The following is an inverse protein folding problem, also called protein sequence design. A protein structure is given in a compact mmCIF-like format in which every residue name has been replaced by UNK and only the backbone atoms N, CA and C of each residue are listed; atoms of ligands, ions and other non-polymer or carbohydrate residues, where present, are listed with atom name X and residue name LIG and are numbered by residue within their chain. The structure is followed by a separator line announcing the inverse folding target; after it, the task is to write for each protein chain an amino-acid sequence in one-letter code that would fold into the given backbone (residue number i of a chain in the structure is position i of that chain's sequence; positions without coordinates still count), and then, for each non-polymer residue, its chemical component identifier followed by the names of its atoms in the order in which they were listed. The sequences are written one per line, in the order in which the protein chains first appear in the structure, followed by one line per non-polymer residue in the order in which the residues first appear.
data_IF_689334927255
#
_entry.id   IF_689334927255
#
_cell.length_a   1.000
_cell.length_b   1.000
_cell.length_c   1.000
_cell.angle_alpha   90.00
_cell.angle_beta   90.00
_cell.angle_gamma   90.00
#
_symmetry.space_group_name_H-M   'P 1'
#
loop_
_entity.id
_entity.type
_entity.pdbx_description
1 polymer ?
#
# COMPACT_ATOMS: atom_id res chain seq x y z
N UNK A 1 -37.17 -1.27 70.40
CA UNK A 1 -36.77 -0.11 69.80
C UNK A 1 -36.30 0.53 68.92
N UNK A 2 -37.02 -0.14 67.83
CA UNK A 2 -37.14 0.72 66.63
C UNK A 2 -36.44 1.98 66.13
N UNK A 3 -35.99 1.65 64.98
CA UNK A 3 -35.18 2.73 64.48
C UNK A 3 -35.65 2.63 62.65
N UNK A 4 -36.45 3.81 62.61
CA UNK A 4 -36.92 3.63 61.24
C UNK A 4 -36.04 4.31 60.41
N UNK A 5 -36.25 4.05 59.19
CA UNK A 5 -35.33 4.90 57.85
C UNK A 5 -35.74 5.87 58.02
N UNK A 6 -34.82 7.36 57.46
CA UNK A 6 -35.61 8.21 57.25
C UNK A 6 -35.26 8.05 55.71
N UNK A 7 -36.67 8.82 54.99
CA UNK A 7 -37.12 8.96 53.95
C UNK A 7 -36.42 9.82 52.82
N UNK A 8 -35.90 8.91 51.99
CA UNK A 8 -35.32 9.35 50.81
C UNK A 8 -36.53 10.23 49.96
N UNK A 9 -36.08 11.39 49.57
CA UNK A 9 -37.08 12.22 48.81
C UNK A 9 -37.47 11.59 47.50
N UNK A 10 -38.84 11.83 46.93
CA UNK A 10 -39.03 11.39 45.95
C UNK A 10 -38.67 12.55 44.76
N UNK A 11 -38.00 12.30 43.19
CA UNK A 11 -37.52 13.42 42.59
C UNK A 11 -38.94 12.87 41.99
N UNK A 12 -39.81 13.79 41.85
CA UNK A 12 -41.27 13.83 41.12
C UNK A 12 -40.75 15.25 40.15
N UNK A 13 -40.81 14.84 38.18
CA UNK A 13 -40.68 15.51 37.74
C UNK A 13 -41.98 16.67 37.42
N UNK A 14 -41.69 17.58 36.90
CA UNK A 14 -42.76 18.92 37.34
C UNK A 14 -43.79 18.40 35.48
N UNK A 15 -44.80 18.65 35.63
CA UNK A 15 -45.72 17.91 34.83
C UNK A 15 -46.03 18.78 33.09
N UNK A 16 -45.18 20.04 33.14
CA UNK A 16 -44.93 20.82 31.57
C UNK A 16 -44.00 19.83 30.95
N UNK A 17 -43.93 18.39 30.45
CA UNK A 17 -43.79 17.88 29.64
C UNK A 17 -44.56 16.87 29.20
N UNK A 18 -45.86 16.60 29.34
CA UNK A 18 -46.87 15.44 28.77
C UNK A 18 -47.48 15.54 27.60
N UNK A 19 -47.62 17.36 27.10
CA UNK A 19 -48.22 17.58 25.81
C UNK A 19 -47.97 17.64 24.90
N UNK A 20 -46.71 17.44 25.11
CA UNK A 20 -45.40 17.80 23.60
C UNK A 20 -45.43 16.34 22.72
N UNK A 21 -46.93 16.57 22.06
CA UNK A 21 -47.07 15.46 21.00
C UNK A 21 -45.68 15.08 19.75
N UNK A 22 -45.01 14.33 20.50
CA UNK A 22 -43.98 13.09 19.54
C UNK A 22 -44.35 13.40 18.25
N UNK A 23 -42.82 13.94 17.64
CA UNK A 23 -43.15 13.83 16.19
C UNK A 23 -43.24 12.90 15.38
N UNK A 24 -44.65 12.49 14.78
CA UNK A 24 -44.43 10.85 14.07
C UNK A 24 -43.74 10.40 13.48
N UNK A 25 -42.91 9.17 14.25
CA UNK A 25 -42.01 8.67 13.38
C UNK A 25 -42.20 8.47 11.83
N UNK A 26 -41.08 9.63 10.90
CA UNK A 26 -41.34 9.66 9.45
C UNK A 26 -40.89 7.91 8.82
N UNK A 27 -42.09 7.12 8.88
CA UNK A 27 -42.01 5.78 8.52
C UNK A 27 -41.33 5.91 6.85
N UNK A 28 -40.39 5.17 7.15
CA UNK A 28 -39.16 5.18 5.93
C UNK A 28 -39.95 3.99 4.89
N UNK A 29 -40.20 4.36 3.60
CA UNK A 29 -40.96 3.82 3.12
C UNK A 29 -40.29 2.51 2.42
N UNK A 30 -39.71 1.62 2.38
CA UNK A 30 -39.00 0.24 1.76
C UNK A 30 -38.92 0.64 0.79
N UNK A 31 -37.14 0.98 0.52
CA UNK A 31 -36.50 0.92 -1.24
C UNK A 31 -37.30 0.72 -2.14
N UNK A 32 -37.41 0.40 -2.96
CA UNK A 32 -38.06 -0.61 -4.20
C UNK A 32 -36.73 -1.59 -4.66
N UNK A 33 -37.23 -2.80 -4.25
CA UNK A 33 -36.36 -3.84 -4.08
C UNK A 33 -35.54 -3.40 -5.85
N UNK A 34 -34.50 -3.72 -5.96
CA UNK A 34 -33.84 -3.46 -7.49
C UNK A 34 -34.47 -4.21 -8.62
N UNK A 35 -34.87 -3.94 -9.26
CA UNK A 35 -35.43 -4.81 -10.94
C UNK A 35 -34.15 -5.24 -11.81
N UNK A 36 -33.70 -6.56 -11.50
CA UNK A 36 -32.35 -6.66 -12.66
C UNK A 36 -31.97 -8.21 -12.18
N UNK A 37 -30.52 -8.58 -13.02
CA UNK A 37 -30.24 -9.95 -12.71
C UNK A 37 -29.26 -9.20 -11.58
N UNK A 38 -29.17 -10.08 -10.25
CA UNK A 38 -28.91 -9.67 -8.87
C UNK A 38 -26.73 -9.25 -9.54
N UNK A 39 -26.40 -8.37 -8.28
CA UNK A 39 -25.40 -7.76 -8.48
C UNK A 39 -24.14 -9.33 -8.13
N UNK A 40 -23.30 -9.28 -9.15
CA UNK A 40 -22.04 -10.24 -8.85
C UNK A 40 -21.63 -10.63 -7.38
N UNK A 41 -21.26 -11.50 -6.48
CA UNK A 41 -21.08 -11.72 -4.96
C UNK A 41 -20.05 -12.18 -5.24
N UNK A 42 -18.36 -12.30 -5.13
CA UNK A 42 -17.60 -13.03 -4.91
C UNK A 42 -17.81 -14.07 -3.57
N UNK A 43 -17.47 -15.22 -3.96
CA UNK A 43 -17.28 -15.97 -3.20
C UNK A 43 -15.72 -16.29 -2.51
N UNK A 44 -15.62 -16.76 -1.62
CA UNK A 44 -14.62 -17.32 -0.82
C UNK A 44 -13.37 -18.07 -1.23
N UNK A 45 -14.00 -19.02 -2.44
CA UNK A 45 -13.38 -20.20 -2.93
C UNK A 45 -12.90 -18.96 -3.99
N UNK A 46 -13.99 -18.48 -4.71
CA UNK A 46 -13.16 -17.43 -5.97
C UNK A 46 -12.12 -16.62 -5.62
N UNK A 47 -12.50 -16.25 -4.63
CA UNK A 47 -10.85 -15.16 -3.97
C UNK A 47 -10.01 -16.17 -3.92
N UNK A 48 -9.70 -17.28 -3.03
CA UNK A 48 -8.93 -18.16 -3.31
C UNK A 48 -8.15 -18.59 -4.69
N UNK A 49 -8.88 -18.69 -5.55
CA UNK A 49 -8.95 -18.58 -6.71
C UNK A 49 -8.20 -17.76 -7.65
N UNK A 50 -8.43 -16.53 -6.93
CA UNK A 50 -7.68 -15.19 -8.27
C UNK A 50 -6.35 -15.15 -7.05
N UNK A 51 -6.29 -15.44 -5.98
CA UNK A 51 -5.12 -15.31 -5.60
C UNK A 51 -3.78 -16.18 -5.71
N UNK A 52 -4.28 -17.51 -6.05
CA UNK A 52 -3.65 -18.92 -6.73
C UNK A 52 -3.12 -18.26 -7.93
N UNK A 53 -4.31 -17.98 -9.04
CA UNK A 53 -3.42 -17.70 -10.01
C UNK A 53 -2.73 -16.25 -10.62
N UNK A 54 -3.15 -15.37 -9.45
CA UNK A 54 -1.79 -14.42 -10.01
C UNK A 54 -0.91 -14.60 -9.21
N UNK A 55 -0.87 -15.54 -8.13
CA UNK A 55 0.73 -15.63 -7.79
C UNK A 55 1.17 -17.04 -8.87
N UNK A 56 1.10 -17.52 -9.31
CA UNK A 56 1.67 -18.23 -10.73
C UNK A 56 1.59 -17.28 -11.86
N UNK A 57 1.38 -15.68 -11.70
CA UNK A 57 2.10 -14.80 -12.63
C UNK A 57 0.68 -14.88 -13.71
N UNK A 58 -0.62 -15.22 -14.04
CA UNK A 58 -1.47 -15.17 -14.44
C UNK A 58 -2.18 -14.27 -15.09
N UNK A 59 -2.61 -13.55 -16.29
CA UNK A 59 -3.11 -12.46 -16.79
C UNK A 59 -4.27 -12.61 -16.27
N UNK A 60 -5.08 -11.20 -15.68
CA UNK A 60 -6.42 -10.94 -15.32
C UNK A 60 -7.15 -11.33 -16.49
N UNK A 61 -7.10 -11.41 -17.61
CA UNK A 61 -8.08 -11.90 -18.74
C UNK A 61 -8.41 -13.73 -18.63
N UNK A 62 -6.84 -14.10 -18.46
CA UNK A 62 -7.06 -15.63 -18.15
C UNK A 62 -7.93 -15.97 -16.75
N UNK A 63 -7.67 -14.98 -15.71
CA UNK A 63 -8.28 -15.06 -14.11
C UNK A 63 -9.97 -14.90 -14.53
N UNK A 64 -10.53 -14.21 -15.60
CA UNK A 64 -11.72 -14.09 -15.41
C UNK A 64 -12.26 -14.82 -16.20
N UNK A 65 -11.74 -15.40 -17.30
CA UNK A 65 -12.37 -16.39 -18.20
C UNK A 65 -12.27 -17.56 -17.46
N UNK A 66 -11.42 -18.41 -16.18
CA UNK A 66 -11.92 -19.13 -15.31
C UNK A 66 -12.81 -19.62 -14.57
N UNK A 67 -12.81 -18.21 -13.96
CA UNK A 67 -13.98 -18.14 -13.77
C UNK A 67 -15.97 -17.48 -14.53
N UNK A 68 -15.18 -17.81 -15.11
CA UNK A 68 -16.57 -16.99 -16.09
C UNK A 68 -17.37 -16.07 -16.24
N UNK A 69 -16.74 -15.11 -15.58
CA UNK A 69 -16.64 -13.43 -15.57
C UNK A 69 -16.13 -12.61 -16.47
N UNK A 70 -16.84 -11.38 -16.48
CA UNK A 70 -15.82 -10.41 -17.69
C UNK A 70 -14.62 -9.91 -16.92
N UNK A 71 -13.64 -9.08 -17.43
CA UNK A 71 -12.29 -8.85 -16.69
C UNK A 71 -12.54 -7.21 -16.17
N UNK A 72 -13.64 -6.12 -16.23
CA UNK A 72 -14.21 -5.22 -15.36
C UNK A 72 -14.71 -5.92 -14.10
N UNK A 73 -15.68 -6.95 -14.09
CA UNK A 73 -16.18 -7.78 -13.32
C UNK A 73 -14.86 -7.95 -12.18
N UNK A 74 -13.97 -8.59 -13.00
CA UNK A 74 -13.10 -9.04 -11.79
C UNK A 74 -11.86 -8.14 -11.33
N UNK A 75 -11.95 -7.19 -11.93
CA UNK A 75 -11.28 -5.95 -11.02
C UNK A 75 -11.92 -4.97 -10.19
N UNK A 76 -13.59 -5.09 -10.57
CA UNK A 76 -14.12 -4.72 -9.52
C UNK A 76 -13.97 -5.34 -8.51
N UNK A 77 -14.42 -6.05 -8.37
CA UNK A 77 -14.85 -7.47 -6.81
C UNK A 77 -13.26 -8.25 -6.16
N UNK A 78 -12.38 -8.13 -6.62
CA UNK A 78 -11.28 -8.72 -6.59
C UNK A 78 -10.40 -7.88 -6.24
N UNK A 79 -10.33 -6.62 -5.89
CA UNK A 79 -9.34 -5.11 -6.16
C UNK A 79 -8.44 -6.17 -5.17
N UNK A 80 -8.51 -6.43 -3.76
CA UNK A 80 -7.83 -6.75 -2.74
C UNK A 80 -6.64 -8.42 -3.12
N UNK A 81 -7.18 -8.95 -3.86
CA UNK A 81 -6.98 -10.73 -4.72
C UNK A 81 -5.26 -9.65 -5.78
N UNK A 82 -6.00 -9.12 -6.27
CA UNK A 82 -5.28 -9.02 -7.94
C UNK A 82 -3.80 -8.04 -6.95
N UNK A 83 -4.12 -6.88 -6.36
CA UNK A 83 -2.66 -6.11 -6.09
C UNK A 83 -2.17 -7.15 -4.95
N UNK A 84 -2.67 -7.46 -4.08
CA UNK A 84 -1.80 -8.11 -2.85
C UNK A 84 -1.69 -9.85 -2.93
N UNK A 85 -2.65 -10.40 -3.64
CA UNK A 85 -2.46 -12.13 -4.01
C UNK A 85 -1.01 -12.63 -4.16
N UNK A 86 0.11 -12.15 -5.03
CA UNK A 86 0.98 -12.59 -5.48
C UNK A 86 1.84 -12.68 -3.88
N UNK A 87 1.88 -11.47 -2.55
CA UNK A 87 2.58 -11.42 -1.70
C UNK A 87 1.67 -12.14 -0.64
N UNK A 88 0.44 -12.56 -0.60
CA UNK A 88 -0.54 -13.38 0.35
C UNK A 88 0.12 -14.75 -0.07
N UNK A 89 -0.05 -15.58 -0.94
CA UNK A 89 0.31 -16.47 -1.11
C UNK A 89 1.58 -16.79 -1.68
N UNK A 90 2.65 -15.92 -1.41
CA UNK A 90 4.58 -16.28 -1.71
C UNK A 90 4.45 -16.47 -0.03
N UNK A 91 3.87 -15.78 1.14
CA UNK A 91 4.08 -15.49 2.50
C UNK A 91 3.81 -17.24 2.76
N UNK A 92 2.46 -17.69 2.39
CA UNK A 92 2.28 -19.12 2.83
C UNK A 92 2.97 -19.54 2.34
N UNK A 93 3.44 -19.82 0.78
CA UNK A 93 4.65 -21.14 -0.03
C UNK A 93 5.77 -21.06 0.89
N UNK A 94 6.15 -19.75 1.13
CA UNK A 94 7.22 -19.80 1.75
C UNK A 94 7.90 -20.25 3.78
N UNK A 95 6.19 -20.15 4.46
CA UNK A 95 6.07 -20.74 5.31
C UNK A 95 6.04 -22.36 5.34
N UNK A 96 5.24 -22.85 4.70
CA UNK A 96 5.05 -24.43 4.08
C UNK A 96 6.80 -24.68 3.82
N UNK A 97 7.41 -23.83 2.96
CA UNK A 97 9.08 -23.94 2.60
C UNK A 97 9.95 -24.24 3.95
N UNK A 98 9.84 -23.19 4.91
CA UNK A 98 10.25 -23.17 6.14
C UNK A 98 9.95 -24.04 7.45
N UNK A 99 8.76 -24.93 7.52
CA UNK A 99 8.25 -25.58 7.74
C UNK A 99 8.84 -26.97 7.45
N UNK A 100 9.31 -27.52 6.18
CA UNK A 100 9.86 -28.27 5.31
C UNK A 100 11.21 -28.28 5.55
N UNK A 101 11.98 -27.52 5.57
CA UNK A 101 13.41 -27.08 5.84
C UNK A 101 13.86 -27.35 7.17
N UNK A 102 12.80 -27.25 8.34
CA UNK A 102 13.44 -27.44 9.82
C UNK A 102 13.09 -29.10 9.97
N UNK A 103 11.78 -29.82 9.15
CA UNK A 103 11.76 -31.14 9.61
C UNK A 103 12.70 -31.85 8.35
N UNK A 104 13.95 -30.90 7.94
CA UNK A 104 15.22 -31.77 7.38
C UNK A 104 15.18 -31.76 5.77
N UNK A 105 14.01 -31.16 5.14
CA UNK A 105 14.23 -31.52 3.29
C UNK A 105 15.48 -30.64 3.10
N UNK A 106 16.46 -31.53 2.25
CA UNK A 106 17.57 -30.81 2.29
C UNK A 106 17.21 -29.84 0.85
N UNK A 107 16.25 -30.35 -0.19
CA UNK A 107 15.76 -29.51 -1.10
C UNK A 107 14.73 -28.40 -1.03
N UNK A 108 14.00 -28.40 0.14
CA UNK A 108 13.69 -26.84 0.59
C UNK A 108 14.69 -25.66 1.05
N UNK A 109 15.57 -26.55 1.90
CA UNK A 109 16.91 -25.87 2.20
C UNK A 109 17.46 -24.88 1.22
N UNK A 110 17.69 -25.75 0.65
CA UNK A 110 18.90 -25.43 -0.58
C UNK A 110 17.84 -23.86 -1.52
N UNK A 111 16.60 -24.33 -1.72
CA UNK A 111 15.60 -23.36 -2.43
C UNK A 111 15.76 -21.96 -0.96
N UNK A 112 15.32 -22.15 -0.01
CA UNK A 112 14.93 -20.85 0.62
C UNK A 112 16.57 -20.27 0.82
N UNK A 113 17.67 -20.98 0.74
CA UNK A 113 19.02 -20.12 0.32
C UNK A 113 19.21 -19.49 -1.12
N UNK A 114 18.83 -19.86 -2.18
CA UNK A 114 18.45 -19.44 -3.00
C UNK A 114 17.93 -18.05 -3.25
N UNK A 115 16.62 -18.65 -2.44
CA UNK A 115 15.42 -16.74 -2.74
C UNK A 115 16.42 -15.95 -1.44
N UNK A 116 16.87 -16.18 -0.49
CA UNK A 116 17.62 -15.63 0.72
C UNK A 116 19.06 -14.66 -0.21
N UNK A 117 19.63 -15.13 -1.04
CA UNK A 117 20.31 -14.77 -1.89
C UNK A 117 20.28 -13.95 -3.16
N UNK A 118 19.35 -13.90 -3.84
CA UNK A 118 18.88 -13.62 -4.81
C UNK A 118 18.09 -12.02 -4.01
N UNK A 119 17.38 -12.45 -3.04
CA UNK A 119 16.65 -10.78 -2.20
C UNK A 119 17.96 -10.41 -1.33
N UNK A 120 18.88 -10.58 -1.48
CA UNK A 120 20.16 -10.20 -0.70
C UNK A 120 20.55 -8.91 -2.36
N UNK A 121 20.77 -9.73 -3.28
CA UNK A 121 21.91 -9.06 -4.35
C UNK A 121 20.56 -7.92 -5.05
N UNK A 122 19.39 -7.95 -4.98
CA UNK A 122 17.87 -7.67 -5.72
C UNK A 122 17.89 -6.20 -4.45
N UNK A 123 18.51 -6.31 -3.17
CA UNK A 123 18.54 -4.77 -2.50
C UNK A 123 19.96 -4.18 -2.42
N UNK A 124 21.17 -5.03 -3.05
CA UNK A 124 22.27 -4.54 -2.96
C UNK A 124 22.67 -3.01 -4.53
N UNK A 125 21.65 -4.33 -5.16
CA UNK A 125 21.68 -3.17 -6.65
C UNK A 125 20.85 -2.30 -7.23
N UNK A 126 19.38 -2.19 -6.18
CA UNK A 126 18.79 -1.12 -5.45
C UNK A 126 19.74 0.15 -4.69
N UNK A 127 20.61 -0.46 -4.03
CA UNK A 127 21.13 0.22 -2.76
C UNK A 127 22.71 0.94 -3.81
N UNK A 128 23.01 0.00 -5.15
CA UNK A 128 23.79 1.10 -5.97
C UNK A 128 22.84 1.61 -6.98
N UNK A 129 21.66 1.41 -7.61
CA UNK A 129 21.03 1.79 -8.71
C UNK A 129 20.26 3.57 -8.09
N UNK A 130 19.89 3.44 -6.79
CA UNK A 130 19.84 4.79 -6.20
C UNK A 130 20.75 5.79 -6.38
N UNK A 131 21.13 6.71 -6.95
CA UNK A 131 21.83 7.99 -6.63
C UNK A 131 22.07 8.43 -5.44
N UNK A 132 23.15 8.27 -5.03
CA UNK A 132 23.41 8.88 -3.70
C UNK A 132 23.10 9.75 -3.71
N UNK A 133 21.95 10.81 -2.84
CA UNK A 133 21.91 11.71 -3.13
C UNK A 133 22.79 12.75 -2.94
N UNK A 134 23.39 13.50 -3.43
CA UNK A 134 24.91 14.07 -3.79
C UNK A 134 25.08 14.06 -2.42
N UNK A 135 26.46 14.29 -1.58
CA UNK A 135 26.76 14.91 -0.62
C UNK A 135 26.99 15.92 -0.83
N UNK A 136 25.50 17.21 -0.49
CA UNK A 136 25.36 18.71 -0.75
C UNK A 136 27.34 18.90 -0.36
N UNK A 137 27.85 19.24 -1.74
CA UNK A 137 29.19 19.83 -1.23
C UNK A 137 28.83 20.91 -0.44
N UNK A 138 29.69 21.43 0.67
CA UNK A 138 29.37 22.07 1.56
C UNK A 138 29.36 24.28 0.84
N UNK A 139 28.35 24.83 0.93
CA UNK A 139 28.13 26.06 0.14
C UNK A 139 29.56 26.57 -0.38
N UNK A 140 30.63 26.37 0.61
CA UNK A 140 31.63 26.92 0.44
C UNK A 140 32.70 26.29 -0.96
N UNK A 141 32.14 24.93 -1.04
CA UNK A 141 33.27 24.02 -1.89
C UNK A 141 32.46 24.15 -3.21
N UNK A 142 31.00 24.15 -3.26
CA UNK A 142 30.58 24.34 -4.32
C UNK A 142 30.35 25.94 -5.10
N UNK A 143 30.46 26.78 -4.77
CA UNK A 143 30.96 28.54 -5.41
C UNK A 143 32.04 28.46 -5.28
N UNK A 144 33.17 27.28 -4.92
CA UNK A 144 34.61 27.77 -5.26
C UNK A 144 34.50 26.98 -6.57
N UNK A 145 34.00 25.73 -6.81
CA UNK A 145 34.25 25.16 -8.25
C UNK A 145 33.12 25.44 -9.00
N UNK A 146 31.95 26.38 -8.73
CA UNK A 146 31.20 27.59 -9.41
C UNK A 146 32.10 28.91 -10.29
N UNK A 147 33.08 29.35 -9.19
CA UNK A 147 33.84 30.25 -9.14
C UNK A 147 34.91 29.77 -10.64
N UNK A 148 35.67 28.39 -10.25
CA UNK A 148 36.29 27.91 -10.84
C UNK A 148 35.70 27.68 -12.37
N UNK A 149 34.74 27.46 -12.76
CA UNK A 149 34.35 27.26 -13.85
C UNK A 149 33.01 28.44 -14.51
N UNK A 150 32.81 29.63 -13.63
CA UNK A 150 32.45 30.61 -14.04
C UNK A 150 32.67 31.36 -15.65
N UNK A 151 34.40 31.37 -15.98
CA UNK A 151 34.45 31.86 -17.17
C UNK A 151 34.71 30.63 -18.58
N UNK A 152 34.86 29.61 -17.96
CA UNK A 152 34.61 28.89 -19.32
C UNK A 152 33.22 29.01 -20.58
N UNK A 153 34.36 29.02 -21.41
CA UNK A 153 33.27 29.23 -22.77
C UNK A 153 31.97 30.18 -22.71
N UNK A 154 32.25 31.19 -21.68
CA UNK A 154 31.89 32.86 -22.21
C UNK A 154 32.40 33.47 -22.31
N UNK A 155 31.90 34.34 -23.38
CA UNK A 155 32.90 35.66 -23.67
C UNK A 155 33.53 36.96 -22.98
N UNK A 156 33.16 36.63 -21.90
CA UNK A 156 34.17 37.33 -21.05
C UNK A 156 35.19 36.31 -20.20
N UNK A 157 35.69 35.21 -20.67
CA UNK A 157 36.53 34.39 -20.52
C UNK A 157 37.88 34.56 -21.18
N UNK A 158 37.49 35.25 -22.64
CA UNK A 158 38.50 35.49 -22.75
C UNK A 158 39.39 37.04 -22.81
N UNK A 159 38.33 37.63 -22.16
CA UNK A 159 38.90 39.05 -21.87
C UNK A 159 39.61 38.90 -20.35
N UNK A 160 39.64 37.96 -19.53
CA UNK A 160 40.94 37.44 -18.50
C UNK A 160 41.69 37.00 -18.52
N UNK A 161 41.68 36.38 -20.16
CA UNK A 161 43.30 36.00 -20.09
C UNK A 161 44.04 37.11 -20.63
N UNK A 162 44.31 37.88 -20.52
CA UNK A 162 45.21 39.11 -20.58
C UNK A 162 46.54 38.98 -20.30
N UNK A 163 46.77 37.91 -20.51
CA UNK A 163 48.33 37.54 -19.84
C UNK A 163 49.15 36.69 -21.16
N UNK A 164 49.08 36.30 -22.74
CA UNK A 164 49.77 35.18 -22.85
C UNK A 164 50.33 36.36 -24.62
N UNK A 165 50.20 37.62 -24.34
CA UNK A 165 50.94 38.09 -25.41
C UNK A 165 52.47 38.31 -25.53
N UNK A 166 52.93 37.86 -26.11
CA UNK A 166 53.83 37.50 -26.70
C UNK A 166 55.30 38.33 -26.85
N UNK A 167 56.02 38.19 -25.93
CA UNK A 167 57.10 39.41 -25.82
C UNK A 167 58.13 39.08 -27.19
N UNK A 168 58.07 39.72 -28.12
CA UNK A 168 59.67 39.78 -29.12
C UNK A 168 60.28 41.16 -28.51
#
# INVERSE_FOLDING_TARGET
MHRQPLHAEIFSAPERFRDREMPKERRVRPSPKPVGRPAYRPSLDERQTVEEMKFCGESDATIARSLGISEPTLRKHFVDELNNGHANRRKEVIGLMFQSARSGNVSAQKKLEEIGRVAGAEAEFERQSKPRAEARLGKKEQAKREAETAGAGTDWGDDLDVGSARLN
#
